data_IF_503568411599
#
_entry.id   IF_503568411599
#
_cell.length_a   1.000
_cell.length_b   1.000
_cell.length_c   1.000
_cell.angle_alpha   90.00
_cell.angle_beta   90.00
_cell.angle_gamma   90.00
#
_symmetry.space_group_name_H-M   'P 1'
#
loop_
_entity.id
_entity.type
_entity.pdbx_description
1 polymer ?
#
# COMPACT_ATOMS: atom_id res chain seq x y z
N UNK A 1 -9.48 15.27 -9.08
CA UNK A 1 -8.67 15.19 -9.91
C UNK A 1 -7.31 14.48 -9.35
N UNK A 2 -7.25 13.14 -9.82
CA UNK A 2 -5.70 12.20 -8.90
C UNK A 2 -4.92 12.57 -9.79
N UNK A 3 -4.12 13.09 -8.95
CA UNK A 3 -2.22 13.51 -9.59
C UNK A 3 -1.68 12.26 -8.93
N UNK A 4 -1.54 11.34 -10.07
CA UNK A 4 -0.12 10.06 -9.77
C UNK A 4 0.82 10.69 -9.70
N UNK A 5 1.56 11.40 -8.92
CA UNK A 5 2.81 12.22 -9.17
C UNK A 5 3.90 10.83 -8.67
N UNK A 6 4.86 10.87 -9.96
CA UNK A 6 6.12 10.46 -10.01
C UNK A 6 6.41 9.06 -9.96
N UNK A 7 6.65 8.17 -10.92
CA UNK A 7 6.78 7.03 -10.51
C UNK A 7 8.66 6.89 -11.36
N UNK A 8 8.80 8.54 -11.56
CA UNK A 8 10.09 8.57 -12.90
C UNK A 8 11.14 9.08 -12.28
N UNK A 9 11.82 8.20 -10.84
CA UNK A 9 13.12 9.18 -10.73
C UNK A 9 13.54 7.67 -9.53
N UNK A 10 14.41 7.34 -10.54
CA UNK A 10 15.65 6.22 -10.19
C UNK A 10 16.45 6.72 -8.53
N UNK A 11 16.49 7.56 -8.19
CA UNK A 11 16.76 8.18 -6.75
C UNK A 11 17.63 6.94 -6.04
N UNK A 12 18.89 6.70 -5.14
CA UNK A 12 18.44 6.36 -4.02
C UNK A 12 17.98 6.26 -2.79
N UNK A 13 17.37 5.39 -2.29
CA UNK A 13 16.01 5.23 -1.02
C UNK A 13 16.62 6.52 -0.22
N UNK A 14 18.10 6.53 0.39
CA UNK A 14 18.78 7.52 0.95
C UNK A 14 18.53 8.78 1.03
N UNK A 15 18.00 9.26 -0.50
CA UNK A 15 17.55 10.77 -0.97
C UNK A 15 16.39 11.11 -1.46
N UNK A 16 15.51 10.03 -1.34
CA UNK A 16 13.68 10.37 -1.87
C UNK A 16 13.21 11.14 -0.57
N UNK A 17 12.47 12.29 -1.01
CA UNK A 17 11.75 13.12 -0.07
C UNK A 17 10.15 11.98 -0.73
N UNK A 18 10.02 10.98 -1.07
CA UNK A 18 8.34 10.37 -1.40
C UNK A 18 8.88 9.00 -1.18
N UNK A 19 9.53 8.70 0.24
CA UNK A 19 9.65 7.11 0.46
C UNK A 19 8.05 6.64 0.89
N UNK A 20 7.74 7.57 1.70
CA UNK A 20 6.03 6.83 2.01
C UNK A 20 5.42 6.21 0.59
N UNK A 21 5.05 7.49 -0.66
CA UNK A 21 4.18 6.86 -1.50
C UNK A 21 4.75 5.59 -2.51
N UNK A 22 6.35 5.49 -1.97
CA UNK A 22 6.79 4.08 -2.58
C UNK A 22 6.44 3.01 -1.92
N UNK A 23 6.67 3.21 -0.78
CA UNK A 23 6.18 2.08 0.36
C UNK A 23 4.76 1.97 0.18
N UNK A 24 4.00 2.75 -0.02
CA UNK A 24 2.33 2.22 -0.21
C UNK A 24 2.18 1.92 -1.82
N UNK A 25 2.51 2.23 -2.87
CA UNK A 25 2.59 1.39 -3.79
C UNK A 25 3.05 0.32 -3.82
N UNK A 26 4.16 -0.06 -3.72
CA UNK A 26 5.03 -1.83 -3.30
C UNK A 26 4.19 -1.89 -2.25
N UNK A 27 3.37 -1.59 -1.11
CA UNK A 27 2.63 -3.19 -0.44
C UNK A 27 1.51 -3.21 -1.41
N UNK A 28 0.91 -2.09 -2.22
CA UNK A 28 -0.60 -2.39 -2.79
C UNK A 28 0.10 -3.20 -4.10
N UNK A 29 1.26 -3.17 -5.03
CA UNK A 29 1.74 -3.91 -5.97
C UNK A 29 2.15 -5.80 -5.58
N UNK A 30 2.55 -5.40 -3.96
CA UNK A 30 2.87 -7.07 -3.41
C UNK A 30 1.83 -7.88 -3.19
N UNK A 31 0.57 -7.20 -2.63
CA UNK A 31 -0.80 -7.44 -2.36
C UNK A 31 -1.19 -8.15 -3.24
N UNK A 32 -1.74 -7.13 -4.39
CA UNK A 32 -2.08 -7.56 -5.57
C UNK A 32 -2.07 -8.86 -6.29
N UNK A 33 0.09 -9.09 -6.07
CA UNK A 33 0.85 -10.29 -7.04
C UNK A 33 0.38 -11.63 -5.50
N UNK A 34 0.31 -11.16 -4.83
CA UNK A 34 -0.45 -12.35 -3.68
C UNK A 34 -1.53 -12.94 -3.99
N UNK A 35 -2.24 -12.18 -4.28
CA UNK A 35 -3.74 -12.15 -4.64
C UNK A 35 -4.15 -13.37 -5.58
N UNK A 36 -3.01 -12.83 -7.15
CA UNK A 36 -3.43 -13.16 -8.20
C UNK A 36 -2.81 -14.58 -7.98
N UNK A 37 -1.00 -14.62 -7.06
CA UNK A 37 -0.76 -16.07 -7.26
C UNK A 37 -1.58 -17.17 -6.34
N UNK A 38 -2.49 -16.42 -5.38
CA UNK A 38 -3.41 -17.83 -4.77
C UNK A 38 -4.33 -17.64 -5.88
N UNK A 39 -4.83 -17.07 -6.77
CA UNK A 39 -5.65 -17.43 -7.78
C UNK A 39 -7.20 -16.69 -7.23
N UNK A 40 -7.17 -15.93 -5.82
CA UNK A 40 -8.01 -15.95 -5.39
C UNK A 40 -8.54 -14.23 -5.94
N UNK A 41 -10.11 -14.72 -6.10
CA UNK A 41 -10.65 -13.00 -6.95
C UNK A 41 -11.51 -12.42 -5.37
N UNK A 42 -10.62 -11.41 -4.89
CA UNK A 42 -10.74 -10.58 -4.07
C UNK A 42 -11.02 -9.33 -4.85
N UNK A 43 -11.75 -8.42 -3.96
CA UNK A 43 -12.11 -7.35 -4.05
C UNK A 43 -11.23 -6.43 -2.91
N UNK A 44 -10.16 -5.83 -2.89
CA UNK A 44 -9.47 -4.95 -2.34
C UNK A 44 -9.65 -3.95 -2.38
N UNK A 45 -9.59 -3.31 -1.05
CA UNK A 45 -9.86 -1.54 -1.08
C UNK A 45 -9.07 -1.07 -0.02
N UNK A 46 -8.19 0.01 -1.00
CA UNK A 46 -7.11 0.69 0.70
C UNK A 46 -7.49 1.88 0.56
N UNK A 47 -7.71 2.23 1.89
CA UNK A 47 -7.76 3.62 2.11
C UNK A 47 -6.36 3.87 3.11
N UNK A 48 -6.14 5.57 3.16
CA UNK A 48 -4.88 6.05 4.13
C UNK A 48 -5.96 6.94 5.34
N UNK A 49 -4.87 7.14 5.73
CA UNK A 49 -5.09 7.89 7.00
C UNK A 49 -4.63 9.30 6.61
N UNK A 50 -5.53 10.26 7.58
CA UNK A 50 -5.48 11.65 6.88
C UNK A 50 -3.98 12.14 7.43
N UNK A 51 -2.64 10.99 8.62
CA UNK A 51 -1.29 11.69 8.67
C UNK A 51 -0.66 11.09 7.60
N UNK A 52 -1.20 10.27 6.81
CA UNK A 52 -0.03 9.79 5.86
C UNK A 52 0.69 8.44 6.24
N UNK A 53 0.21 8.19 7.80
CA UNK A 53 1.57 7.23 8.09
C UNK A 53 1.33 5.74 8.24
N UNK A 54 -0.45 5.20 8.01
CA UNK A 54 -1.08 4.51 7.41
C UNK A 54 -1.79 4.07 6.48
N UNK A 55 -1.66 2.92 5.76
CA UNK A 55 -2.23 2.26 5.30
C UNK A 55 -3.40 1.33 5.88
N UNK A 56 -4.64 1.26 5.78
CA UNK A 56 -5.45 0.48 6.02
C UNK A 56 -6.25 -0.85 4.81
N UNK A 57 -6.02 -1.58 4.07
CA UNK A 57 -6.84 -2.68 3.48
C UNK A 57 -7.97 -3.52 3.94
N UNK A 58 -8.79 -3.35 3.38
CA UNK A 58 -10.04 -3.88 3.09
C UNK A 58 -10.49 -4.73 2.22
N UNK A 59 -9.82 -6.31 1.99
CA UNK A 59 -10.30 -6.88 1.62
C UNK A 59 -11.92 -7.94 1.43
N UNK A 60 -12.46 -7.78 0.50
CA UNK A 60 -13.99 -9.14 0.29
C UNK A 60 -13.54 -9.95 -0.13
N UNK A 61 -13.89 -11.68 0.29
CA UNK A 61 -13.98 -12.53 -1.01
C UNK A 61 -15.05 -13.61 0.13
N UNK A 62 -16.08 -14.00 -0.79
CA UNK A 62 -17.04 -15.12 0.04
C UNK A 62 -17.96 -14.88 0.55
N UNK A 63 -17.82 -13.37 0.64
CA UNK A 63 -18.86 -12.66 2.04
C UNK A 63 -18.28 -12.54 3.56
N UNK A 64 -17.10 -12.74 3.18
CA UNK A 64 -15.73 -12.66 4.57
C UNK A 64 -15.09 -11.28 4.10
N UNK A 65 -15.26 -10.08 5.03
CA UNK A 65 -14.53 -9.41 4.75
C UNK A 65 -13.23 -9.29 5.96
N UNK A 66 -12.07 -8.75 5.19
CA UNK A 66 -10.80 -8.78 6.00
C UNK A 66 -10.09 -7.65 6.45
N UNK A 67 -9.65 -6.94 7.31
CA UNK A 67 -8.92 -5.72 7.64
C UNK A 67 -7.85 -6.40 7.85
N UNK A 68 -6.78 -5.83 7.12
CA UNK A 68 -4.75 -5.20 7.17
C UNK A 68 -4.98 -3.57 7.80
N UNK A 69 -3.84 -3.88 8.43
CA UNK A 69 -3.12 -2.36 8.74
C UNK A 69 -1.89 -2.63 8.53
N UNK A 70 -1.55 -1.70 7.77
CA UNK A 70 -0.09 -1.62 7.62
C UNK A 70 0.64 -0.33 7.86
N UNK A 71 1.69 -0.64 9.04
CA UNK A 71 2.71 0.76 9.50
C UNK A 71 3.81 0.53 9.12
N UNK A 72 4.62 1.56 8.88
CA UNK A 72 6.03 1.94 8.31
C UNK A 72 6.46 1.69 9.86
N UNK A 73 7.42 0.55 9.71
CA UNK A 73 8.38 0.66 10.85
C UNK A 73 9.30 1.83 10.74
N UNK A 74 8.80 2.88 11.66
CA UNK A 74 10.02 3.46 11.36
C UNK A 74 9.53 5.33 12.28
N UNK A 75 9.00 4.76 14.07
CA UNK A 75 9.61 5.49 14.87
C UNK A 75 10.03 4.78 16.31
N UNK A 76 10.95 4.03 16.73
CA UNK A 76 11.63 4.19 17.94
C UNK A 76 11.62 5.51 18.58
N UNK A 77 10.46 5.78 19.53
CA UNK A 77 10.82 7.13 20.52
C UNK A 77 12.10 6.90 20.63
#
# INVERSE_FOLDING_TARGET
>A
MRQFSYLNSFSLLSVRQNTGALWESYIQGERSKYNAYRQAYINSYFWRTCDQQEIDLTEETEGTTTAYEFKMAGEAG
#
